data_IF_157945180015
#
_entry.id   IF_157945180015
#
_cell.length_a   1.000
_cell.length_b   1.000
_cell.length_c   1.000
_cell.angle_alpha   90.00
_cell.angle_beta   90.00
_cell.angle_gamma   90.00
#
_symmetry.space_group_name_H-M   'P 1'
#
loop_
_entity.id
_entity.type
_entity.pdbx_description
1 polymer ?
#
# COMPACT_ATOMS: atom_id res chain seq x y z
N UNK A 1 -3.28 -3.37 15.52
CA UNK A 1 -3.04 -3.68 13.71
C UNK A 1 -3.16 -5.24 13.18
N UNK A 2 -3.68 -5.51 12.19
CA UNK A 2 -3.78 -6.32 11.73
C UNK A 2 -2.91 -7.04 10.91
N UNK A 3 -2.60 -8.80 10.74
CA UNK A 3 -1.37 -8.97 10.22
C UNK A 3 -1.53 -8.75 8.70
N UNK A 4 -2.84 -8.94 8.01
CA UNK A 4 -3.32 -8.22 6.49
C UNK A 4 -2.41 -7.19 6.31
N UNK A 5 -2.68 -6.24 7.19
CA UNK A 5 -1.57 -5.09 6.82
C UNK A 5 -0.77 -4.90 6.46
N UNK A 6 0.26 -5.81 7.13
CA UNK A 6 1.70 -5.87 6.89
C UNK A 6 1.80 -6.72 5.65
N UNK A 7 0.86 -7.77 5.02
CA UNK A 7 1.12 -8.05 3.76
C UNK A 7 0.80 -7.10 2.23
N UNK A 8 -0.96 -6.34 3.10
CA UNK A 8 -0.50 -5.22 1.55
C UNK A 8 0.15 -4.57 2.01
N UNK A 9 0.97 -3.70 2.89
CA UNK A 9 2.88 -2.51 2.49
C UNK A 9 3.24 -3.45 1.92
N UNK A 10 3.51 -5.02 1.79
CA UNK A 10 5.39 -5.97 1.68
C UNK A 10 4.28 -5.81 0.00
N UNK A 11 3.07 -6.26 -0.10
CA UNK A 11 2.83 -6.49 -1.74
C UNK A 11 2.66 -5.21 -2.49
N UNK A 12 3.12 -4.02 -1.89
CA UNK A 12 2.69 -2.44 -2.61
C UNK A 12 4.50 -2.42 -2.78
N UNK A 13 5.12 -2.34 -1.86
CA UNK A 13 6.68 -2.70 -1.28
C UNK A 13 7.14 -2.98 -3.18
N UNK A 14 6.53 -4.44 -3.00
CA UNK A 14 7.10 -5.09 -4.21
C UNK A 14 6.91 -4.89 -5.36
N UNK A 15 5.67 -5.05 -5.88
CA UNK A 15 5.18 -4.78 -6.75
C UNK A 15 5.15 -2.84 -7.70
N UNK A 16 5.26 -2.22 -6.27
CA UNK A 16 5.76 -0.85 -6.88
C UNK A 16 4.15 -0.24 -7.15
N UNK A 17 3.55 -0.96 -7.88
CA UNK A 17 1.98 -0.31 -8.16
C UNK A 17 0.76 -0.90 -7.56
N UNK A 18 -0.27 0.15 -7.25
CA UNK A 18 -1.39 -0.46 -6.57
C UNK A 18 -2.19 -1.33 -7.08
N UNK A 19 -2.19 -1.45 -8.49
CA UNK A 19 -2.65 -2.28 -9.74
C UNK A 19 -2.21 -3.53 -9.16
N UNK A 20 -1.13 -3.86 -9.55
CA UNK A 20 -0.39 -5.09 -9.24
C UNK A 20 -0.32 -5.40 -8.19
N UNK A 21 -0.45 -4.59 -6.99
CA UNK A 21 -0.44 -5.24 -5.76
C UNK A 21 -2.05 -5.78 -5.40
N UNK A 22 -2.89 -5.15 -5.98
CA UNK A 22 -4.28 -5.48 -5.71
C UNK A 22 -4.14 -6.89 -6.06
N UNK A 23 -4.16 -6.97 -7.77
CA UNK A 23 -4.19 -8.21 -8.16
C UNK A 23 -3.43 -9.33 -7.38
N UNK A 24 -2.15 -9.01 -6.53
CA UNK A 24 -1.65 -10.12 -6.02
C UNK A 24 -2.34 -10.32 -4.98
N UNK A 25 -3.25 -9.35 -4.25
CA UNK A 25 -3.45 -9.32 -3.07
C UNK A 25 -5.28 -10.19 -3.15
N UNK A 26 -5.78 -10.35 -4.23
CA UNK A 26 -6.91 -10.77 -4.72
C UNK A 26 -8.17 -9.59 -4.47
N UNK A 27 -7.83 -7.96 -4.59
CA UNK A 27 -8.30 -7.06 -4.13
C UNK A 27 -8.90 -6.27 -5.87
N UNK A 28 -9.91 -5.33 -5.23
CA UNK A 28 -9.37 -4.09 -6.44
C UNK A 28 -8.67 -3.49 -6.28
N UNK A 29 -8.73 -2.61 -6.80
CA UNK A 29 -7.47 -1.14 -6.75
C UNK A 29 -8.21 -0.42 -5.91
N UNK A 30 -8.98 -0.62 -5.84
CA UNK A 30 -9.99 0.99 -5.04
C UNK A 30 -10.16 0.53 -3.97
N UNK A 31 -10.12 -0.61 -3.66
CA UNK A 31 -10.79 -1.41 -2.04
C UNK A 31 -8.77 -1.29 -1.36
N UNK A 32 -8.27 -1.54 -1.80
CA UNK A 32 -6.58 -1.70 -1.95
C UNK A 32 -6.46 -0.42 -1.28
N UNK A 33 -6.21 0.65 -2.49
CA UNK A 33 -6.55 2.14 -2.20
C UNK A 33 -6.51 2.47 -1.28
N UNK A 34 -8.36 2.48 -0.48
CA UNK A 34 -9.05 2.59 0.45
C UNK A 34 -7.99 2.30 2.14
N UNK A 35 -7.94 0.81 1.87
CA UNK A 35 -7.42 0.02 2.98
C UNK A 35 -5.89 0.46 3.50
N UNK A 36 -4.99 1.20 2.43
CA UNK A 36 -3.80 1.83 2.40
C UNK A 36 -4.41 3.15 3.14
N UNK A 37 -5.24 4.50 2.65
CA UNK A 37 -5.72 5.53 3.05
C UNK A 37 -5.89 5.52 4.12
N UNK A 38 -6.41 4.32 5.13
CA UNK A 38 -7.09 4.26 6.46
C UNK A 38 -5.66 3.84 6.91
N UNK A 39 -5.38 3.02 6.67
CA UNK A 39 -3.97 3.10 7.83
C UNK A 39 -3.04 4.16 8.00
N UNK A 40 -2.73 4.77 6.33
CA UNK A 40 -2.16 6.28 6.83
C UNK A 40 -2.74 7.18 7.80
N UNK A 41 -3.98 7.14 8.17
CA UNK A 41 -4.47 8.02 8.55
C UNK A 41 -4.51 7.42 10.02
N UNK A 42 -4.76 6.33 10.49
CA UNK A 42 -4.19 5.88 12.01
C UNK A 42 -3.45 5.86 12.13
N UNK A 43 -1.53 5.62 11.16
CA UNK A 43 -0.48 6.16 11.54
C UNK A 43 -0.24 8.14 11.65
N UNK A 44 -1.42 8.64 11.23
CA UNK A 44 -1.14 9.97 10.74
C UNK A 44 0.05 10.33 9.99
N UNK A 45 0.83 9.65 9.53
CA UNK A 45 1.82 9.66 8.16
C UNK A 45 1.68 8.95 6.78
N UNK A 46 1.81 9.50 5.85
CA UNK A 46 2.19 8.71 4.24
C UNK A 46 3.39 7.33 4.48
N UNK A 47 3.03 6.00 3.69
CA UNK A 47 3.51 5.20 4.15
C UNK A 47 4.38 4.99 2.54
N UNK A 48 3.40 5.62 1.99
CA UNK A 48 4.45 5.50 0.07
C UNK A 48 4.20 7.03 -0.66
N UNK A 49 5.46 7.18 -1.25
CA UNK A 49 5.27 8.27 -2.16
C UNK A 49 5.49 7.63 -2.89
N UNK A 50 5.36 8.46 -4.62
CA UNK A 50 5.72 8.07 -5.87
C UNK A 50 6.74 8.80 -6.48
N UNK A 51 7.06 7.41 -7.09
CA UNK A 51 8.48 8.27 -7.95
C UNK A 51 8.62 7.72 -9.28
N UNK A 52 9.26 7.50 -9.84
CA UNK A 52 9.62 7.48 -11.29
C UNK A 52 9.39 6.00 -11.75
N UNK A 53 9.51 4.86 -10.62
CA UNK A 53 9.85 3.51 -10.65
C UNK A 53 8.40 3.29 -10.31
N UNK A 54 7.41 3.63 -9.94
CA UNK A 54 6.11 3.52 -9.11
C UNK A 54 6.15 3.95 -7.79
N UNK A 55 5.67 2.98 -6.79
CA UNK A 55 5.42 3.43 -5.15
C UNK A 55 6.84 2.74 -4.25
N UNK A 56 6.79 3.88 -3.63
CA UNK A 56 8.08 3.75 -2.58
C UNK A 56 7.72 3.76 -1.49
N UNK A 57 8.76 2.86 -0.10
CA UNK A 57 8.40 3.32 1.44
C UNK A 57 8.76 4.22 1.76
N UNK A 58 8.14 5.50 2.28
CA UNK A 58 8.63 6.26 3.22
C UNK A 58 9.26 5.82 4.21
N UNK A 59 10.42 6.85 4.61
CA UNK A 59 11.60 6.52 5.78
C UNK A 59 10.55 7.11 7.44
N UNK A 60 9.25 6.99 6.80
CA UNK A 60 8.76 7.51 8.67
C UNK A 60 8.55 5.77 8.88
#
# INVERSE_FOLDING_TARGET
>A
MDTKIIEYVIAIAEEKTLNKAAERLYLTQPALSQRLKKLEEELGTPLFIRTKDGLAITDA
#
